data_IF_086252548583
#
_entry.id   IF_086252548583
#
_cell.length_a   1.000
_cell.length_b   1.000
_cell.length_c   1.000
_cell.angle_alpha   90.00
_cell.angle_beta   90.00
_cell.angle_gamma   90.00
#
_symmetry.space_group_name_H-M   'P 1'
#
loop_
_entity.id
_entity.type
_entity.pdbx_description
1 polymer ?
#
# COMPACT_ATOMS: atom_id res chain seq x y z
N UNK A 1 2.58 -36.24 9.34
CA UNK A 1 3.60 -36.22 8.33
C UNK A 1 2.44 -34.17 8.07
N UNK A 2 3.27 -33.60 7.29
CA UNK A 2 3.25 -32.46 7.58
C UNK A 2 1.68 -31.72 7.13
N UNK A 3 1.45 -30.79 8.11
CA UNK A 3 0.47 -29.85 7.98
C UNK A 3 1.20 -28.86 6.91
N UNK A 4 -0.08 -28.93 5.37
CA UNK A 4 0.19 -28.40 4.16
C UNK A 4 -0.62 -27.32 4.48
N UNK A 5 0.08 -26.61 5.07
CA UNK A 5 0.73 -24.91 4.99
C UNK A 5 -0.87 -24.30 4.46
N UNK A 6 -1.83 -24.02 5.26
CA UNK A 6 -3.13 -22.83 4.79
C UNK A 6 -2.33 -21.45 3.91
N UNK A 7 -1.29 -21.46 3.57
CA UNK A 7 -0.80 -20.30 2.77
C UNK A 7 -1.71 -19.83 1.36
N UNK A 8 -2.64 -20.56 1.46
CA UNK A 8 -3.40 -19.92 0.49
C UNK A 8 -4.82 -19.32 1.41
N UNK A 9 -4.97 -19.19 2.14
CA UNK A 9 -6.19 -18.51 2.76
C UNK A 9 -5.79 -16.86 3.02
N UNK A 10 -4.61 -16.41 3.04
CA UNK A 10 -4.72 -14.98 3.11
C UNK A 10 -4.67 -14.23 2.01
N UNK A 11 -5.20 -14.92 0.76
CA UNK A 11 -5.81 -14.08 -0.47
C UNK A 11 -6.88 -12.59 0.16
N UNK A 12 -7.08 -12.31 1.18
CA UNK A 12 -7.65 -11.45 1.59
C UNK A 12 -7.32 -10.46 0.95
N UNK A 13 -7.95 -9.76 -0.12
CA UNK A 13 -7.97 -8.45 -0.73
C UNK A 13 -7.22 -7.66 0.05
N UNK A 14 -6.14 -7.22 -0.84
CA UNK A 14 -5.11 -5.91 -1.08
C UNK A 14 -4.04 -5.64 0.34
N UNK A 15 -2.96 -7.06 0.30
CA UNK A 15 -1.99 -6.45 0.71
C UNK A 15 -1.45 -5.35 -0.11
N UNK A 16 -1.00 -4.48 0.52
CA UNK A 16 0.30 -3.82 -0.43
C UNK A 16 1.52 -4.23 -0.33
N UNK A 17 1.83 -4.47 -1.54
CA UNK A 17 3.45 -4.61 -1.66
C UNK A 17 4.48 -3.59 -1.98
N UNK A 18 5.97 -4.20 -1.88
CA UNK A 18 6.98 -3.02 -2.10
C UNK A 18 6.77 -3.54 -3.81
N UNK A 19 6.72 -1.98 -4.52
CA UNK A 19 7.14 -2.38 -5.89
C UNK A 19 5.76 -2.04 -6.50
N UNK A 20 4.48 -2.51 -5.74
CA UNK A 20 3.27 -1.63 -5.97
C UNK A 20 3.23 -0.13 -6.76
N UNK A 21 2.35 0.06 -7.74
CA UNK A 21 2.25 1.29 -8.35
C UNK A 21 0.77 1.67 -7.95
N UNK A 22 0.45 2.90 -7.11
CA UNK A 22 -0.65 3.21 -6.80
C UNK A 22 -1.16 4.68 -7.28
N UNK A 23 -1.80 4.57 -8.47
CA UNK A 23 -2.35 5.94 -8.82
C UNK A 23 -2.62 6.82 -7.83
N UNK A 24 -2.08 7.83 -7.54
CA UNK A 24 -3.11 8.93 -6.59
C UNK A 24 -3.61 10.25 -7.43
N UNK A 25 -4.72 10.59 -7.20
CA UNK A 25 -5.05 11.59 -7.46
C UNK A 25 -4.81 13.17 -6.30
N UNK A 26 -3.83 13.67 -6.91
CA UNK A 26 -3.38 15.51 -6.11
C UNK A 26 -4.03 16.38 -6.73
N UNK A 27 -3.54 17.56 -5.93
CA UNK A 27 -4.22 18.85 -6.97
C UNK A 27 -4.09 19.51 -8.69
N UNK A 28 -2.42 19.04 -8.78
CA UNK A 28 -2.34 18.97 -10.46
C UNK A 28 -2.44 17.90 -11.18
N UNK A 29 -3.01 16.99 -10.92
CA UNK A 29 -3.16 15.70 -11.65
C UNK A 29 -3.21 14.09 -10.87
N UNK A 30 -3.42 13.70 -11.81
CA UNK A 30 -3.20 11.77 -11.23
C UNK A 30 -1.33 11.39 -11.15
N UNK A 31 -1.20 10.83 -10.66
CA UNK A 31 0.05 10.45 -10.64
C UNK A 31 0.41 8.95 -9.76
N UNK A 32 1.19 8.26 -10.64
CA UNK A 32 1.89 6.91 -10.25
C UNK A 32 2.76 7.06 -8.95
N UNK A 33 2.26 6.67 -7.88
CA UNK A 33 3.40 6.27 -7.07
C UNK A 33 3.61 4.96 -6.40
N UNK A 34 5.23 4.57 -6.49
CA UNK A 34 5.89 3.25 -6.21
C UNK A 34 5.81 3.10 -4.65
N UNK A 35 5.62 1.79 -4.45
CA UNK A 35 5.64 1.51 -2.40
C UNK A 35 7.55 0.97 -2.89
N UNK A 36 7.97 1.69 -2.02
CA UNK A 36 9.36 1.27 -1.96
C UNK A 36 9.93 0.89 -0.86
N UNK A 37 9.07 0.95 0.85
CA UNK A 37 9.12 -0.22 1.44
C UNK A 37 8.04 -0.17 2.47
N UNK A 38 7.95 -0.96 2.96
CA UNK A 38 7.07 -1.62 4.02
C UNK A 38 7.91 -1.68 5.43
N UNK A 39 7.22 -0.70 6.44
CA UNK A 39 8.08 -1.05 7.74
C UNK A 39 6.94 -1.27 9.26
N UNK A 40 6.93 -1.66 9.68
CA UNK A 40 6.22 -2.32 11.01
C UNK A 40 6.53 -0.95 12.05
N UNK A 41 5.65 -0.16 12.66
CA UNK A 41 5.63 1.33 13.42
C UNK A 41 4.93 0.58 14.50
N UNK A 42 5.99 0.30 15.98
CA UNK A 42 5.87 -0.80 16.78
C UNK A 42 4.85 0.75 17.66
N UNK A 43 5.07 2.18 17.82
CA UNK A 43 4.15 2.52 18.94
C UNK A 43 2.66 3.14 18.11
N UNK A 44 2.44 3.02 16.72
CA UNK A 44 0.95 2.88 15.99
C UNK A 44 0.87 1.43 15.93
N UNK A 45 1.44 0.50 16.18
CA UNK A 45 0.97 -0.97 15.80
C UNK A 45 0.34 -1.09 14.32
N UNK A 46 1.00 -0.62 13.31
CA UNK A 46 0.76 -0.29 12.09
C UNK A 46 1.85 -0.59 11.29
N UNK A 47 1.45 -0.97 9.93
CA UNK A 47 2.48 -0.79 8.93
C UNK A 47 2.35 0.63 8.20
N UNK A 48 3.50 1.52 8.09
CA UNK A 48 3.63 2.63 7.42
C UNK A 48 4.37 2.31 6.05
N UNK A 49 4.50 2.70 5.09
CA UNK A 49 4.86 2.90 3.34
C UNK A 49 5.50 3.92 2.83
N UNK A 50 6.81 3.49 2.24
CA UNK A 50 7.52 4.79 2.02
C UNK A 50 7.03 4.29 0.51
N UNK A 51 6.83 5.69 0.00
CA UNK A 51 6.19 6.10 -1.25
C UNK A 51 6.98 6.79 -2.61
N UNK A 52 6.94 7.08 -3.45
CA UNK A 52 7.84 7.68 -4.17
C UNK A 52 7.36 7.59 -5.62
N UNK A 53 7.21 9.43 -5.75
CA UNK A 53 7.29 9.34 -7.27
C UNK A 53 8.18 10.33 -8.37
N UNK A 54 8.36 10.89 -9.64
CA UNK A 54 9.36 11.65 -9.91
C UNK A 54 9.80 12.85 -8.95
N UNK A 55 10.40 13.33 -8.07
CA UNK A 55 10.35 14.15 -7.39
C UNK A 55 10.38 14.41 -6.26
N UNK A 56 9.72 13.47 -5.88
CA UNK A 56 8.76 13.53 -3.70
C UNK A 56 8.94 12.06 -3.54
N UNK A 57 8.63 12.19 -2.20
CA UNK A 57 9.40 10.76 -1.19
C UNK A 57 8.19 10.67 -0.69
N UNK A 58 7.33 10.05 0.36
CA UNK A 58 6.22 10.20 1.44
C UNK A 58 6.27 8.80 2.09
N UNK A 59 5.58 9.04 3.27
CA UNK A 59 5.58 8.23 4.21
C UNK A 59 3.70 7.81 4.40
N UNK A 60 3.58 6.97 4.66
CA UNK A 60 1.86 6.28 3.94
C UNK A 60 1.35 5.13 4.67
N UNK A 61 0.49 5.31 5.39
CA UNK A 61 -0.40 4.77 6.73
C UNK A 61 -0.96 3.58 5.42
N UNK A 62 -1.16 2.30 5.92
CA UNK A 62 -2.08 1.53 5.47
C UNK A 62 -3.48 1.88 5.02
N UNK A 63 -4.01 2.09 6.10
CA UNK A 63 -5.45 2.84 5.62
C UNK A 63 -5.66 4.33 5.03
N UNK A 64 -4.72 5.11 4.80
CA UNK A 64 -4.75 6.46 3.69
C UNK A 64 -4.55 5.47 2.12
N UNK A 65 -3.78 4.74 2.25
CA UNK A 65 -3.60 4.20 0.88
C UNK A 65 -4.98 2.81 -0.03
N UNK A 66 -5.39 2.09 1.13
CA UNK A 66 -6.76 1.86 1.11
C UNK A 66 -7.40 2.60 1.21
N UNK A 67 -7.47 3.76 1.33
CA UNK A 67 -9.24 4.63 1.08
C UNK A 67 -8.92 5.74 -0.56
N UNK A 68 -7.49 5.52 -0.70
CA UNK A 68 -7.29 5.87 -2.18
C UNK A 68 -7.54 5.31 -3.22
N UNK A 69 -7.35 3.89 -3.27
CA UNK A 69 -7.45 2.87 -3.82
C UNK A 69 -9.27 2.46 -4.09
N UNK A 70 -9.61 2.41 -3.25
CA UNK A 70 -11.22 2.54 -2.95
C UNK A 70 -11.91 3.46 -3.56
N UNK A 71 -11.18 4.87 -3.77
CA UNK A 71 -12.18 5.68 -4.57
C UNK A 71 -11.96 5.82 -5.84
N UNK A 72 -10.66 5.04 -6.10
CA UNK A 72 -10.13 5.03 -7.55
C UNK A 72 -11.47 4.06 -8.26
N UNK A 73 -11.91 2.74 -7.48
CA UNK A 73 -12.54 2.15 -7.84
C UNK A 73 -13.98 2.10 -8.04
N UNK A 74 -14.42 3.43 -7.57
CA UNK A 74 -15.86 3.57 -7.33
C UNK A 74 -16.21 5.04 -8.53
N UNK A 75 -14.96 5.15 -9.61
CA UNK A 75 -14.56 6.52 -10.42
C UNK A 75 -14.63 5.82 -11.54
#
# INVERSE_FOLDING_TARGET
MSDNRDWQADMTREEIKVGDIIPMQEENGRYDWTVRCKEWHEESEQHIYLMTRPGFEGWYTREFLLAVMDKEAEA
#
